data_IF_035352793799
#
_entry.id   IF_035352793799
#
_cell.length_a   1.000
_cell.length_b   1.000
_cell.length_c   1.000
_cell.angle_alpha   90.00
_cell.angle_beta   90.00
_cell.angle_gamma   90.00
#
_symmetry.space_group_name_H-M   'P 1'
#
loop_
_entity.id
_entity.type
_entity.pdbx_description
1 polymer ?
#
# COMPACT_ATOMS: atom_id res chain seq x y z
N UNK A 1 21.61 3.04 -15.25
CA UNK A 1 21.81 4.96 -15.91
C UNK A 1 21.34 6.05 -14.19
N UNK A 2 23.03 6.92 -14.02
CA UNK A 2 22.88 7.87 -13.13
C UNK A 2 21.31 9.04 -13.80
N UNK A 3 20.78 9.09 -12.66
CA UNK A 3 20.04 10.32 -12.91
C UNK A 3 20.52 11.69 -11.98
N UNK A 4 19.42 12.81 -12.09
CA UNK A 4 19.64 13.97 -11.82
C UNK A 4 19.97 14.35 -10.44
N UNK A 5 20.00 13.17 -9.53
CA UNK A 5 20.50 12.98 -8.03
C UNK A 5 20.88 12.16 -7.44
N UNK A 6 21.97 12.94 -6.50
CA UNK A 6 23.14 11.93 -5.90
C UNK A 6 22.15 11.29 -4.85
N UNK A 7 22.56 10.14 -4.84
CA UNK A 7 21.94 9.00 -3.73
C UNK A 7 22.22 9.54 -2.00
N UNK A 8 21.16 9.47 -1.57
CA UNK A 8 21.20 10.34 -0.33
C UNK A 8 21.12 9.51 0.93
N UNK A 9 20.79 9.60 2.20
CA UNK A 9 20.76 8.59 3.31
C UNK A 9 19.43 8.17 3.75
N UNK A 10 18.06 8.31 3.02
CA UNK A 10 16.86 7.86 2.99
C UNK A 10 16.93 7.51 1.52
N UNK A 11 16.59 6.77 0.83
CA UNK A 11 16.54 5.73 -0.45
C UNK A 11 15.41 5.00 -0.85
N UNK A 12 14.80 5.30 -1.59
CA UNK A 12 13.00 4.62 -2.26
C UNK A 12 13.53 3.66 -3.21
N UNK A 13 13.60 2.35 -3.44
CA UNK A 13 13.56 1.66 -4.47
C UNK A 13 12.47 1.41 -4.87
N UNK A 14 12.02 1.54 -5.82
CA UNK A 14 10.78 1.66 -6.91
C UNK A 14 10.76 1.07 -7.77
N UNK A 15 9.65 -0.02 -8.09
CA UNK A 15 9.69 -1.09 -9.03
C UNK A 15 8.32 -0.43 -9.86
N UNK A 16 8.82 -0.51 -11.24
CA UNK A 16 7.77 -0.22 -12.14
C UNK A 16 7.57 -1.48 -13.35
N UNK A 17 6.61 -1.59 -13.38
CA UNK A 17 6.07 -2.65 -14.74
C UNK A 17 4.97 -2.08 -15.57
N UNK A 18 5.72 -1.09 -16.82
CA UNK A 18 4.30 -0.32 -16.90
C UNK A 18 5.09 -0.38 -18.73
N UNK A 19 4.66 -1.68 -19.56
CA UNK A 19 5.26 -1.80 -20.88
C UNK A 19 4.59 -0.53 -21.88
N UNK A 20 3.32 -0.45 -21.33
CA UNK A 20 2.62 0.74 -22.41
C UNK A 20 3.04 2.08 -22.13
N UNK A 21 4.06 2.61 -21.45
CA UNK A 21 4.34 3.68 -21.11
C UNK A 21 4.12 4.03 -19.64
N UNK A 22 5.09 5.22 -18.80
CA UNK A 22 5.02 5.91 -17.65
C UNK A 22 3.87 6.52 -17.31
N UNK A 23 2.65 5.69 -16.46
CA UNK A 23 1.70 6.75 -16.09
C UNK A 23 2.14 8.13 -15.61
N UNK A 24 1.25 9.25 -15.61
CA UNK A 24 1.62 10.10 -14.36
C UNK A 24 1.42 9.88 -13.31
N UNK A 25 0.90 9.35 -12.78
CA UNK A 25 0.77 8.87 -11.19
C UNK A 25 2.19 8.55 -10.78
N UNK A 26 3.37 7.91 -11.62
CA UNK A 26 4.01 7.40 -11.33
C UNK A 26 5.18 8.39 -11.09
N UNK A 27 4.93 9.36 -11.63
CA UNK A 27 5.85 10.76 -11.65
C UNK A 27 5.61 11.39 -10.29
N UNK A 28 4.46 11.41 -9.99
CA UNK A 28 4.02 11.74 -8.84
C UNK A 28 4.54 11.18 -7.73
N UNK A 29 4.43 10.51 -7.86
CA UNK A 29 5.10 9.20 -6.98
C UNK A 29 6.51 9.56 -6.53
N UNK A 30 7.52 9.97 -8.10
CA UNK A 30 8.34 10.43 -7.75
C UNK A 30 8.79 11.73 -7.03
N UNK A 31 7.96 12.69 -7.16
CA UNK A 31 8.22 13.86 -6.79
C UNK A 31 7.77 13.80 -5.79
N UNK A 32 6.55 13.53 -4.92
CA UNK A 32 6.58 13.02 -3.66
C UNK A 32 7.62 12.03 -3.01
N UNK A 33 7.98 11.55 -3.16
CA UNK A 33 9.65 11.01 -2.68
C UNK A 33 10.85 12.01 -2.67
N UNK A 34 10.91 12.53 -3.41
CA UNK A 34 11.57 13.66 -2.83
C UNK A 34 11.14 14.93 -2.18
N UNK A 35 10.55 15.69 -2.28
CA UNK A 35 10.02 16.32 -1.34
C UNK A 35 9.66 15.80 0.00
N UNK A 36 9.74 13.90 0.17
CA UNK A 36 9.46 13.64 1.56
C UNK A 36 11.62 13.43 2.00
N UNK A 37 12.78 14.15 1.31
CA UNK A 37 13.75 13.75 0.88
C UNK A 37 14.22 12.46 0.98
N UNK A 38 13.09 11.71 0.08
CA UNK A 38 13.83 10.22 -0.20
C UNK A 38 14.60 10.64 -1.73
N UNK A 39 15.79 10.03 -2.08
CA UNK A 39 16.63 9.51 -2.99
C UNK A 39 16.27 8.46 -4.44
N UNK A 40 14.92 8.58 -5.18
CA UNK A 40 14.69 7.06 -5.71
C UNK A 40 15.65 6.91 -6.50
N UNK A 41 15.32 5.68 -6.66
CA UNK A 41 16.13 4.58 -7.15
C UNK A 41 15.20 3.64 -8.13
N UNK A 42 15.30 3.84 -9.11
CA UNK A 42 14.08 3.40 -9.65
C UNK A 42 14.63 1.89 -10.62
N UNK A 43 13.93 0.38 -10.59
CA UNK A 43 14.27 -0.55 -11.14
C UNK A 43 12.82 -0.81 -12.08
N UNK A 44 12.89 -0.80 -13.11
CA UNK A 44 12.04 -1.26 -14.39
C UNK A 44 11.91 -2.59 -14.60
N UNK A 45 11.11 -3.37 -14.56
CA UNK A 45 10.88 -4.57 -15.18
C UNK A 45 10.44 -4.28 -16.64
N UNK A 46 10.10 -3.46 -17.02
CA UNK A 46 9.49 -3.75 -18.66
C UNK A 46 11.04 -2.54 -19.36
N UNK A 47 11.12 -2.61 -20.51
CA UNK A 47 11.94 -1.65 -21.39
C UNK A 47 10.87 -0.24 -21.07
N UNK A 48 11.76 1.08 -20.83
CA UNK A 48 11.48 2.36 -21.24
C UNK A 48 11.54 3.09 -22.02
N UNK A 49 10.58 4.06 -22.53
CA UNK A 49 11.00 4.61 -23.80
C UNK A 49 11.64 5.86 -23.61
N UNK A 50 12.19 6.53 -24.55
CA UNK A 50 13.70 7.58 -24.69
C UNK A 50 13.00 8.83 -23.43
N UNK A 51 11.51 9.07 -24.41
CA UNK A 51 10.69 10.20 -23.11
C UNK A 51 10.28 9.87 -21.89
N UNK A 52 9.84 8.37 -21.30
CA UNK A 52 9.48 8.05 -19.93
C UNK A 52 11.33 7.95 -19.59
N UNK A 53 12.38 7.58 -20.11
CA UNK A 53 13.02 7.58 -19.27
C UNK A 53 14.14 8.87 -18.93
N UNK A 54 14.32 9.94 -19.55
CA UNK A 54 14.72 11.45 -19.46
C UNK A 54 13.45 11.64 -18.07
N UNK A 55 12.22 11.50 -18.20
CA UNK A 55 11.48 11.96 -17.01
C UNK A 55 11.89 11.18 -15.87
N UNK A 56 11.89 10.28 -15.78
CA UNK A 56 12.60 9.23 -14.83
C UNK A 56 13.42 9.60 -14.16
N UNK A 57 14.71 9.83 -15.25
CA UNK A 57 16.14 10.27 -14.76
C UNK A 57 15.95 11.89 -14.19
N UNK A 58 15.52 12.41 -15.01
CA UNK A 58 15.03 13.87 -13.92
C UNK A 58 14.42 13.88 -12.27
N UNK A 59 14.08 12.42 -11.96
CA UNK A 59 13.30 12.53 -11.00
C UNK A 59 13.79 11.05 -9.74
N UNK A 60 15.27 10.93 -10.89
CA UNK A 60 16.20 10.00 -9.77
C UNK A 60 17.48 10.03 -9.53
N UNK A 61 18.18 8.95 -8.37
CA UNK A 61 19.11 8.78 -9.19
C UNK A 61 19.52 8.22 -9.69
N UNK A 62 19.02 7.24 -9.64
CA UNK A 62 19.40 5.38 -10.66
C UNK A 62 17.59 5.29 -11.25
N UNK A 63 18.20 4.63 -12.23
CA UNK A 63 17.25 4.13 -13.22
C UNK A 63 18.12 3.05 -13.44
N UNK A 64 17.60 1.89 -13.61
CA UNK A 64 17.58 0.37 -13.57
C UNK A 64 16.96 -0.37 -15.02
N UNK A 65 17.08 -1.38 -15.69
CA UNK A 65 15.96 -1.86 -16.61
C UNK A 65 16.72 -3.45 -16.01
N UNK A 66 15.67 -4.08 -16.02
CA UNK A 66 15.77 -5.67 -15.93
C UNK A 66 14.66 -6.36 -16.33
N UNK A 67 15.07 -7.81 -16.98
CA UNK A 67 13.95 -8.60 -16.92
C UNK A 67 12.91 -8.89 -16.46
N UNK A 68 11.92 -9.20 -16.37
CA UNK A 68 10.51 -9.72 -15.79
C UNK A 68 10.47 -10.76 -15.01
N UNK A 69 11.50 -11.28 -14.22
CA UNK A 69 11.76 -12.20 -13.73
C UNK A 69 11.58 -11.82 -11.75
N UNK A 70 10.85 -12.70 -11.19
CA UNK A 70 11.07 -12.58 -9.75
C UNK A 70 9.42 -11.36 -8.99
N UNK A 71 8.99 -10.90 -10.29
CA UNK A 71 8.25 -10.15 -9.71
C UNK A 71 8.94 -8.55 -9.34
N UNK A 72 8.32 -8.22 -7.75
CA UNK A 72 8.56 -7.18 -6.94
C UNK A 72 9.71 -7.64 -6.13
N UNK A 73 9.49 -8.19 -5.25
CA UNK A 73 10.90 -9.02 -4.39
C UNK A 73 11.94 -9.61 -5.09
N UNK A 74 11.83 -10.10 -6.10
CA UNK A 74 13.34 -10.36 -7.25
C UNK A 74 13.92 -8.75 -7.40
N UNK A 75 13.17 -7.68 -7.73
CA UNK A 75 13.62 -6.78 -8.24
C UNK A 75 14.02 -5.64 -6.82
N UNK A 76 13.30 -5.84 -5.76
CA UNK A 76 13.74 -5.41 -4.13
C UNK A 76 15.11 -6.02 -3.90
N UNK A 77 15.27 -7.70 -4.37
CA UNK A 77 16.57 -7.77 -3.90
C UNK A 77 17.49 -7.55 -5.23
N UNK A 78 17.50 -7.25 -5.91
CA UNK A 78 18.18 -6.41 -6.73
C UNK A 78 18.71 -5.16 -6.42
N UNK A 79 17.94 -4.48 -6.43
CA UNK A 79 18.09 -2.61 -5.41
C UNK A 79 19.01 -3.27 -4.24
N UNK A 80 18.10 -3.85 -3.24
CA UNK A 80 18.61 -3.98 -2.04
C UNK A 80 20.52 -4.61 -1.98
N UNK A 81 20.78 -5.40 -3.09
CA UNK A 81 22.11 -6.18 -2.93
C UNK A 81 22.95 -4.81 -3.73
N UNK A 82 22.49 -4.22 -4.82
CA UNK A 82 22.63 -2.97 -5.41
C UNK A 82 23.40 -1.86 -4.46
N UNK A 83 22.80 -1.80 -3.52
CA UNK A 83 23.33 -0.61 -2.47
C UNK A 83 24.55 -1.10 -1.70
N UNK A 84 23.65 -2.48 -1.20
CA UNK A 84 25.27 -3.77 -0.42
C UNK A 84 26.46 -3.48 -1.37
N UNK A 85 26.47 -3.59 -2.40
CA UNK A 85 27.70 -3.75 -3.72
C UNK A 85 28.79 -2.39 -3.71
N UNK A 86 27.91 -1.11 -3.86
CA UNK A 86 28.06 -0.23 -3.84
C UNK A 86 28.70 0.90 -2.64
N UNK A 87 28.32 -0.46 -1.32
CA UNK A 87 28.76 0.17 -0.10
C UNK A 87 27.64 1.37 0.32
N UNK A 88 26.78 1.75 0.10
CA UNK A 88 26.13 2.80 0.18
C UNK A 88 24.66 2.26 1.12
N UNK A 89 24.88 2.74 2.37
CA UNK A 89 24.26 2.43 3.29
C UNK A 89 23.30 3.07 3.98
N UNK A 90 22.25 3.18 3.55
CA UNK A 90 21.32 4.23 4.08
C UNK A 90 20.64 4.29 5.25
N UNK A 91 20.35 5.44 6.03
CA UNK A 91 19.64 5.11 7.35
C UNK A 91 18.10 4.96 7.48
N UNK A 92 17.45 5.14 5.75
CA UNK A 92 15.79 4.81 6.01
C UNK A 92 15.96 4.15 4.36
N UNK A 93 15.44 2.65 4.06
CA UNK A 93 15.11 2.03 3.06
C UNK A 93 13.79 2.42 2.86
N UNK A 94 13.06 2.69 1.36
CA UNK A 94 11.73 2.46 1.17
C UNK A 94 12.07 1.25 0.77
N UNK A 95 10.98 0.18 0.02
CA UNK A 95 10.70 -0.29 -0.80
C UNK A 95 9.64 -0.76 -1.40
N UNK A 96 8.91 -0.25 -2.53
CA UNK A 96 7.79 0.47 -3.09
C UNK A 96 7.74 0.01 -4.41
N UNK A 97 6.35 -0.86 -4.92
CA UNK A 97 5.85 -0.93 -6.24
C UNK A 97 4.91 0.00 -7.13
N UNK A 98 4.80 -0.08 -8.11
CA UNK A 98 3.28 0.86 -8.99
C UNK A 98 2.27 0.40 -8.99
N UNK A 99 2.16 -0.94 -8.10
CA UNK A 99 0.68 -1.42 -8.35
C UNK A 99 -0.76 -0.62 -7.35
N UNK A 100 -0.18 0.07 -6.71
CA UNK A 100 -0.92 1.61 -6.36
C UNK A 100 -0.98 2.72 -6.84
N UNK A 101 -2.16 3.45 -6.88
CA UNK A 101 -2.17 5.22 -6.94
C UNK A 101 -1.36 5.57 -5.60
N UNK A 102 -0.22 6.01 -5.65
CA UNK A 102 0.67 6.69 -4.21
C UNK A 102 1.21 7.82 -4.24
N UNK A 103 1.72 9.05 -4.23
CA UNK A 103 0.23 9.65 -2.73
C UNK A 103 -1.47 9.81 -4.08
N UNK A 104 -2.42 9.40 -3.24
CA UNK A 104 -4.25 9.94 -4.39
C UNK A 104 -3.87 11.35 -4.01
N UNK A 105 -3.21 12.23 -3.28
CA UNK A 105 -3.45 14.02 -2.78
C UNK A 105 -2.16 14.36 -2.66
N UNK A 106 -2.39 15.68 -2.90
CA UNK A 106 -1.15 16.78 -2.42
C UNK A 106 -0.56 16.40 -0.89
N UNK A 107 -1.43 16.27 -0.25
CA UNK A 107 -1.14 16.94 1.31
C UNK A 107 -1.23 14.82 2.02
N UNK A 108 -0.81 14.32 0.70
CA UNK A 108 -0.47 12.98 1.42
C UNK A 108 0.49 12.63 2.93
N UNK A 109 0.54 12.15 3.92
CA UNK A 109 1.28 12.38 5.07
C UNK A 109 2.01 10.83 5.71
N UNK A 110 1.54 9.85 4.39
CA UNK A 110 2.08 8.57 4.81
C UNK A 110 3.16 7.96 4.91
N UNK A 111 4.42 9.12 4.43
CA UNK A 111 5.68 8.87 4.58
C UNK A 111 6.20 9.82 5.92
N UNK A 112 5.82 10.52 5.66
CA UNK A 112 5.90 11.68 7.48
C UNK A 112 5.48 10.54 8.74
N UNK A 113 4.14 9.93 8.76
CA UNK A 113 3.92 8.72 9.45
C UNK A 113 4.61 7.89 9.87
N UNK A 114 4.99 7.09 8.56
CA UNK A 114 5.67 6.02 9.14
C UNK A 114 7.10 6.58 9.51
N UNK A 115 7.38 7.78 9.40
CA UNK A 115 9.26 8.23 9.54
C UNK A 115 8.95 8.07 11.31
N UNK A 116 7.97 8.59 11.78
CA UNK A 116 7.43 9.40 12.99
C UNK A 116 6.50 8.13 13.80
N UNK A 117 6.63 6.98 13.59
CA UNK A 117 6.06 5.45 14.15
C UNK A 117 6.61 5.11 15.43
N UNK A 118 8.22 5.65 15.24
CA UNK A 118 9.00 4.75 16.08
C UNK A 118 9.58 3.60 15.42
N UNK A 119 8.71 2.71 14.92
CA UNK A 119 8.95 1.51 14.23
C UNK A 119 9.85 1.41 13.57
N UNK A 120 10.90 -0.18 13.84
CA UNK A 120 12.22 -0.03 12.66
C UNK A 120 11.92 -0.22 11.39
N UNK A 121 10.74 -0.90 11.33
CA UNK A 121 9.87 -1.32 10.09
C UNK A 121 8.59 -1.05 10.68
N UNK A 122 8.14 -0.73 8.89
CA UNK A 122 6.70 -0.22 8.79
C UNK A 122 6.38 -0.51 7.56
N UNK A 123 5.38 0.24 7.01
CA UNK A 123 4.62 0.52 5.76
C UNK A 123 3.28 0.98 6.02
N UNK A 124 2.50 0.75 4.44
CA UNK A 124 1.03 1.37 4.31
C UNK A 124 -0.11 0.21 5.01
N UNK A 125 0.12 -1.46 5.22
CA UNK A 125 -0.80 -2.10 5.68
C UNK A 125 -0.25 -3.43 5.92
N UNK A 126 -0.57 -3.38 7.29
CA UNK A 126 -0.42 -4.67 8.12
C UNK A 126 -1.27 -5.63 7.91
N UNK A 127 -1.77 -6.82 7.22
CA UNK A 127 -2.43 -7.62 6.65
C UNK A 127 -2.52 -8.64 8.24
N UNK A 128 -3.36 -8.69 8.83
CA UNK A 128 -3.51 -10.11 9.92
C UNK A 128 -3.84 -11.14 9.46
N UNK A 129 -3.57 -12.33 9.38
CA UNK A 129 -3.74 -13.26 8.59
C UNK A 129 -4.19 -14.89 10.04
N UNK A 130 -5.38 -15.18 10.09
CA UNK A 130 -5.75 -16.41 11.08
C UNK A 130 -4.30 -17.54 11.03
N UNK A 131 -3.93 -18.07 11.99
CA UNK A 131 -2.98 -18.96 11.82
C UNK A 131 -3.84 -20.21 11.06
N UNK A 132 -3.76 -20.39 10.08
CA UNK A 132 -4.22 -21.99 9.11
C UNK A 132 -3.17 -21.82 7.90
N UNK A 133 -2.79 -23.02 7.43
CA UNK A 133 -2.66 -23.40 6.24
C UNK A 133 -1.15 -22.99 5.93
N UNK A 134 -1.09 -21.63 5.48
CA UNK A 134 -0.27 -20.25 5.03
C UNK A 134 -0.38 -19.37 5.53
N UNK A 135 -1.43 -19.07 7.10
CA UNK A 135 -2.31 -18.01 6.97
C UNK A 135 -0.89 -17.19 7.96
N UNK A 136 -0.52 -16.39 7.80
CA UNK A 136 0.84 -15.45 8.65
C UNK A 136 0.80 -13.97 8.63
N UNK A 137 0.69 -13.04 9.33
CA UNK A 137 0.50 -11.74 9.21
C UNK A 137 2.08 -11.22 7.92
N UNK A 138 1.93 -10.21 7.84
CA UNK A 138 2.49 -9.79 6.83
C UNK A 138 2.19 -7.98 6.41
N UNK A 139 3.47 -7.47 6.18
CA UNK A 139 3.01 -6.04 5.88
C UNK A 139 3.02 -6.20 4.17
N UNK A 140 1.63 -5.73 3.38
CA UNK A 140 1.61 -5.34 1.91
C UNK A 140 3.08 -4.90 1.34
N UNK A 141 3.80 -5.49 0.27
CA UNK A 141 4.64 -5.30 -0.69
C UNK A 141 4.56 -3.77 -1.06
N UNK A 142 3.35 -3.31 -1.24
CA UNK A 142 3.39 -1.93 -2.42
C UNK A 142 4.24 -1.17 -1.55
N UNK A 143 3.94 -0.73 -0.54
CA UNK A 143 5.15 0.23 0.26
C UNK A 143 5.70 -0.22 1.52
N UNK A 144 6.48 -1.17 1.52
CA UNK A 144 7.65 -1.28 3.52
C UNK A 144 9.17 0.06 3.84
N UNK A 145 8.74 0.19 4.71
CA UNK A 145 9.58 1.33 5.03
C UNK A 145 10.73 0.29 6.52
N UNK A 146 11.99 0.37 6.07
CA UNK A 146 12.60 0.26 7.16
C UNK A 146 13.50 1.48 7.97
N UNK A 147 13.93 1.72 8.71
CA UNK A 147 14.99 2.63 9.34
C UNK A 147 16.78 1.53 9.79
N UNK A 148 17.32 2.60 10.14
CA UNK A 148 18.83 1.56 9.94
C UNK A 148 19.13 0.87 10.98
N UNK A 149 18.40 0.87 12.04
CA UNK A 149 18.45 -0.55 13.28
C UNK A 149 17.79 -1.80 12.44
N UNK A 150 16.42 -2.02 11.66
CA UNK A 150 16.26 -3.02 10.28
C UNK A 150 17.21 -2.90 9.58
N UNK A 151 17.51 -2.18 8.73
CA UNK A 151 18.55 -2.40 7.85
C UNK A 151 20.08 -2.90 8.13
N UNK A 152 20.82 -2.54 9.28
CA UNK A 152 21.75 -3.69 10.18
C UNK A 152 21.71 -4.69 10.64
N UNK A 153 20.10 -5.07 10.69
CA UNK A 153 19.67 -6.46 11.26
C UNK A 153 20.72 -7.42 10.69
N UNK A 154 20.97 -8.16 11.47
CA UNK A 154 21.65 -10.00 10.72
C UNK A 154 20.02 -10.55 10.13
N UNK A 155 18.63 -10.61 10.47
CA UNK A 155 17.60 -10.98 10.08
C UNK A 155 17.24 -10.27 8.57
N UNK A 156 17.77 -9.14 8.26
CA UNK A 156 17.52 -7.84 6.75
C UNK A 156 18.44 -8.92 6.12
N UNK A 157 19.35 -8.94 6.62
CA UNK A 157 20.84 -8.93 5.66
C UNK A 157 20.65 -10.76 5.13
N UNK A 158 19.91 -11.92 6.22
CA UNK A 158 20.28 -13.07 6.13
C UNK A 158 18.88 -13.43 4.46
N UNK A 159 17.63 -12.21 5.18
CA UNK A 159 16.76 -12.72 4.12
C UNK A 159 16.80 -12.33 3.15
N UNK A 160 17.69 -11.10 2.46
CA UNK A 160 17.55 -10.97 1.12
C UNK A 160 18.72 -11.89 0.75
N UNK A 161 20.04 -12.28 0.99
CA UNK A 161 20.63 -12.78 0.74
C UNK A 161 20.44 -14.41 0.36
N UNK A 162 18.77 -15.06 1.18
CA UNK A 162 18.74 -16.11 0.93
C UNK A 162 17.33 -16.35 0.42
N UNK A 163 16.65 -15.35 -0.03
CA UNK A 163 15.32 -15.17 -0.90
C UNK A 163 15.68 -15.43 -2.09
N UNK A 164 14.29 -16.57 -2.07
CA UNK A 164 14.49 -17.18 -3.66
C UNK A 164 13.48 -16.82 -4.87
N UNK A 165 14.13 -15.94 -5.16
CA UNK A 165 13.25 -15.18 -6.36
C UNK A 165 12.75 -16.38 -7.54
N UNK A 166 10.47 -16.25 -7.22
CA UNK A 166 9.78 -17.10 -8.11
C UNK A 166 9.36 -15.85 -9.08
N UNK A 167 8.77 -16.49 -10.09
CA UNK A 167 7.74 -15.48 -10.99
C UNK A 167 6.03 -16.56 -10.55
N UNK A 168 6.30 -16.71 -9.69
CA UNK A 168 4.88 -17.46 -8.98
C UNK A 168 4.28 -16.33 -8.14
N UNK A 169 3.18 -15.73 -8.46
CA UNK A 169 2.53 -14.86 -7.19
C UNK A 169 2.21 -15.25 -5.55
N UNK A 170 1.50 -16.80 -5.67
CA UNK A 170 1.71 -16.76 -4.34
C UNK A 170 2.71 -17.23 -3.64
N UNK A 171 4.08 -17.91 -4.33
CA UNK A 171 5.37 -18.24 -3.61
C UNK A 171 5.52 -16.40 -3.46
N UNK A 172 5.37 -15.32 -4.40
CA UNK A 172 6.27 -14.04 -3.88
C UNK A 172 5.41 -13.73 -2.51
N UNK A 173 4.43 -13.83 -2.52
CA UNK A 173 3.83 -13.12 -1.41
C UNK A 173 4.33 -14.04 0.03
N UNK A 174 3.89 -15.09 -0.28
CA UNK A 174 4.37 -16.28 1.05
C UNK A 174 5.72 -16.29 1.32
N UNK A 175 6.85 -15.99 0.45
CA UNK A 175 8.22 -16.14 0.51
C UNK A 175 8.50 -14.70 0.63
N UNK A 176 8.10 -13.73 0.09
CA UNK A 176 8.00 -12.41 -0.07
C UNK A 176 7.65 -11.69 1.56
N UNK A 177 6.72 -11.23 0.84
CA UNK A 177 5.92 -10.40 1.81
C UNK A 177 5.25 -10.86 3.71
N UNK A 178 5.67 -12.16 3.54
CA UNK A 178 4.93 -12.91 4.76
C UNK A 178 6.46 -13.44 5.50
N UNK A 179 7.71 -13.65 4.27
CA UNK A 179 8.55 -14.03 4.33
C UNK A 179 9.59 -12.55 5.41
N UNK A 180 9.55 -11.44 5.10
CA UNK A 180 10.39 -10.82 5.35
C UNK A 180 9.80 -9.95 6.48
N UNK A 181 8.05 -9.76 6.78
CA UNK A 181 7.49 -9.80 8.27
C UNK A 181 7.85 -10.85 9.02
N UNK A 182 7.44 -11.85 9.08
CA UNK A 182 7.91 -13.23 9.78
C UNK A 182 9.82 -12.92 10.28
N UNK A 183 10.75 -12.60 9.57
CA UNK A 183 11.78 -12.20 9.64
C UNK A 183 12.04 -11.38 10.68
N UNK A 184 11.52 -9.79 10.46
CA UNK A 184 11.80 -8.90 11.50
C UNK A 184 11.01 -9.19 12.98
N UNK A 185 10.01 -10.15 12.76
CA UNK A 185 9.40 -9.90 13.81
C UNK A 185 10.14 -11.34 14.52
N UNK A 186 10.47 -11.83 14.37
CA UNK A 186 11.27 -12.96 14.68
C UNK A 186 12.66 -12.34 15.51
N UNK A 187 13.06 -11.19 14.63
CA UNK A 187 14.47 -10.35 15.35
C UNK A 187 14.06 -9.58 16.43
N UNK A 188 12.84 -9.74 17.14
CA UNK A 188 11.98 -8.57 18.53
C UNK A 188 11.84 -7.62 17.57
N UNK A 189 11.50 -6.94 16.05
CA UNK A 189 10.59 -5.82 15.95
C UNK A 189 9.47 -5.73 15.82
N UNK A 190 9.10 -4.47 15.99
CA UNK A 190 7.39 -4.79 16.37
C UNK A 190 6.80 -3.66 14.99
N UNK A 191 5.71 -3.74 14.75
CA UNK A 191 5.30 -3.12 13.63
C UNK A 191 3.77 -3.38 13.29
N UNK A 192 3.36 -2.03 13.44
CA UNK A 192 1.57 -2.21 13.26
C UNK A 192 0.97 -1.56 12.21
N UNK A 193 1.79 -1.12 11.01
CA UNK A 193 1.68 -0.46 10.03
C UNK A 193 0.77 0.70 10.01
N UNK A 194 0.68 1.10 8.70
CA UNK A 194 -0.49 2.81 8.88
C UNK A 194 -1.66 2.16 8.79
N UNK A 195 -2.01 0.90 8.32
CA UNK A 195 -3.70 0.64 8.12
C UNK A 195 -3.26 -1.05 8.93
N UNK A 196 -4.25 -1.01 9.59
CA UNK A 196 -4.22 -2.32 10.27
C UNK A 196 -5.60 -3.01 10.64
N UNK A 197 -6.07 -4.08 10.82
CA UNK A 197 -7.33 -4.22 11.83
C UNK A 197 -7.74 -3.86 13.20
N UNK A 198 -6.34 -3.86 13.69
CA UNK A 198 -6.20 -3.83 14.83
C UNK A 198 -6.24 -2.07 15.12
N UNK A 199 -5.48 -1.25 14.36
CA UNK A 199 -5.77 0.13 14.31
C UNK A 199 -6.84 0.43 14.21
N UNK A 200 -7.38 0.03 13.05
CA UNK A 200 -8.85 0.05 12.78
C UNK A 200 -10.20 0.27 13.63
N UNK A 201 -10.07 -1.01 14.40
CA UNK A 201 -10.82 -1.20 15.33
C UNK A 201 -10.51 -0.27 16.54
N UNK A 202 -9.50 0.15 16.67
CA UNK A 202 -9.08 1.13 18.19
C UNK A 202 -9.74 2.43 17.84
N UNK A 203 -10.01 2.71 16.14
CA UNK A 203 -10.39 3.86 15.83
C UNK A 203 -11.80 4.13 15.80
N UNK A 204 -12.66 2.65 15.77
CA UNK A 204 -14.18 2.77 15.65
C UNK A 204 -14.66 2.46 16.97
N UNK A 205 -13.36 2.45 17.89
CA UNK A 205 -14.10 2.93 19.96
C UNK A 205 -14.15 4.10 19.83
N UNK A 206 -13.72 4.99 19.62
CA UNK A 206 -13.93 6.46 19.51
C UNK A 206 -14.29 7.25 18.56
N UNK A 207 -15.16 6.02 17.45
CA UNK A 207 -15.48 7.05 16.75
C UNK A 207 -16.84 7.63 16.99
N UNK A 208 -17.08 8.67 16.40
CA UNK A 208 -18.79 9.09 16.53
C UNK A 208 -19.79 7.93 15.93
N UNK A 209 -21.27 8.45 16.54
CA UNK A 209 -22.34 7.82 15.78
C UNK A 209 -22.54 7.91 14.08
N UNK A 210 -22.54 9.16 13.67
CA UNK A 210 -22.11 9.66 12.71
C UNK A 210 -21.31 8.76 11.84
N UNK A 211 -20.18 9.30 12.46
CA UNK A 211 -18.91 8.62 11.43
C UNK A 211 -19.04 6.95 11.11
N UNK A 212 -19.57 6.44 12.47
CA UNK A 212 -20.03 4.66 12.23
C UNK A 212 -21.16 4.59 10.88
N UNK A 213 -22.26 5.60 11.10
CA UNK A 213 -23.21 5.34 10.25
C UNK A 213 -22.40 5.57 8.44
N UNK A 214 -22.16 6.64 8.48
CA UNK A 214 -20.99 6.74 7.30
C UNK A 214 -20.31 6.08 6.57
N UNK A 215 -19.23 5.46 7.76
CA UNK A 215 -18.71 3.99 7.32
C UNK A 215 -19.53 3.19 6.68
N UNK A 216 -20.76 2.39 7.85
CA UNK A 216 -21.68 1.77 7.49
C UNK A 216 -22.20 1.73 5.86
N UNK A 217 -22.54 2.93 5.56
CA UNK A 217 -23.05 3.50 4.41
C UNK A 217 -22.38 3.27 3.03
N UNK A 218 -21.06 3.53 3.44
CA UNK A 218 -20.00 3.30 2.26
C UNK A 218 -19.61 2.52 2.00
N UNK A 219 -20.04 1.48 2.63
CA UNK A 219 -19.62 -0.18 2.08
C UNK A 219 -19.88 -0.84 0.77
N UNK A 220 -19.00 -1.16 -0.16
CA UNK A 220 -18.94 -1.50 -1.16
C UNK A 220 -19.62 -2.36 -2.11
N UNK A 221 -19.07 -3.94 -1.17
CA UNK A 221 -19.26 -5.33 -1.71
C UNK A 221 -19.45 -6.03 -0.95
N UNK A 222 -20.64 -6.79 -0.62
CA UNK A 222 -20.64 -7.94 0.42
C UNK A 222 -21.03 -9.05 0.29
N UNK A 223 -20.84 -10.64 0.54
CA UNK A 223 -21.84 -11.59 0.52
C UNK A 223 -23.46 -11.35 1.19
N UNK A 224 -24.16 -12.14 0.31
CA UNK A 224 -25.29 -11.29 1.08
C UNK A 224 -25.97 -11.45 2.74
N UNK A 225 -25.91 -12.66 3.31
CA UNK A 225 -26.10 -12.03 4.53
C UNK A 225 -25.77 -11.13 4.94
N UNK A 226 -24.46 -10.93 5.26
CA UNK A 226 -23.77 -9.40 5.36
C UNK A 226 -24.19 -8.16 5.17
N UNK A 227 -24.47 -8.33 3.85
CA UNK A 227 -25.05 -7.04 3.54
C UNK A 227 -26.69 -6.79 4.05
N UNK A 228 -27.12 -7.68 4.01
CA UNK A 228 -28.92 -7.73 4.83
C UNK A 228 -28.56 -7.18 5.97
N UNK A 229 -27.94 -7.46 6.77
CA UNK A 229 -27.27 -7.02 8.28
C UNK A 229 -26.85 -5.48 8.36
N UNK A 230 -25.78 -5.38 6.87
CA UNK A 230 -25.31 -3.57 7.10
C UNK A 230 -26.76 -2.73 6.53
N UNK A 231 -27.82 -3.31 5.53
CA UNK A 231 -29.25 -2.55 6.05
C UNK A 231 -29.78 -2.65 7.08
N UNK A 232 -30.49 -3.45 7.51
CA UNK A 232 -30.79 -3.33 8.66
C UNK A 232 -30.65 -2.55 9.76
N UNK A 233 -28.87 -2.17 10.11
CA UNK A 233 -28.28 -1.48 11.10
C UNK A 233 -28.34 -0.08 9.97
N UNK A 234 -28.35 0.31 9.15
CA UNK A 234 -28.76 1.49 8.29
C UNK A 234 -30.15 2.12 8.64
N UNK A 235 -30.82 1.26 8.65
CA UNK A 235 -32.85 1.35 8.78
C UNK A 235 -32.79 1.38 10.06
N UNK A 236 -32.20 0.98 11.23
CA UNK A 236 -32.40 1.53 12.55
C UNK A 236 -31.11 2.20 13.40
N UNK A 237 -30.95 3.46 12.07
CA UNK A 237 -29.99 3.95 12.69
C UNK A 237 -30.05 4.92 13.58
N UNK A 238 -29.18 4.92 15.10
CA UNK A 238 -29.98 5.54 15.63
C UNK A 238 -28.30 5.98 16.95
N UNK A 239 -28.62 7.33 18.05
CA UNK A 239 -27.45 7.58 18.65
C UNK A 239 -27.04 6.76 19.63
N UNK A 240 -27.55 5.67 19.60
CA UNK A 240 -27.86 4.81 20.63
C UNK A 240 -26.59 3.62 20.76
N UNK A 241 -25.71 3.73 22.38
CA UNK A 241 -24.66 3.31 22.64
C UNK A 241 -24.60 1.84 21.82
N UNK A 242 -26.13 0.88 22.15
CA UNK A 242 -26.23 0.14 21.49
C UNK A 242 -25.99 -0.49 19.59
N UNK A 243 -27.27 0.70 19.46
CA UNK A 243 -26.27 0.79 17.88
C UNK A 243 -25.17 0.58 17.41
N UNK A 244 -24.21 1.73 18.04
CA UNK A 244 -22.75 2.07 17.83
C UNK A 244 -21.96 0.47 18.14
N UNK A 245 -22.66 0.11 19.19
CA UNK A 245 -21.68 -1.27 19.42
C UNK A 245 -21.96 -2.77 18.36
N UNK A 246 -23.44 -2.50 18.22
CA UNK A 246 -23.64 -3.55 17.10
C UNK A 246 -23.08 -2.88 15.39
N UNK A 247 -22.75 -1.89 15.21
CA UNK A 247 -22.20 -1.30 14.19
C UNK A 247 -20.51 -2.01 14.15
N UNK A 248 -20.10 -1.87 15.38
CA UNK A 248 -18.81 -2.09 15.64
C UNK A 248 -18.86 -3.81 15.43
N UNK A 249 -19.48 -4.01 16.11
CA UNK A 249 -19.51 -5.76 16.10
C UNK A 249 -19.93 -6.36 14.51
N UNK A 250 -20.29 -6.05 13.76
CA UNK A 250 -20.38 -6.44 12.19
C UNK A 250 -19.38 -5.52 11.64
N UNK A 251 -19.25 -3.99 11.66
CA UNK A 251 -17.71 -3.98 10.95
C UNK A 251 -16.36 -4.87 11.07
N UNK A 252 -16.31 -5.42 12.50
CA UNK A 252 -15.07 -6.38 12.89
C UNK A 252 -15.70 -7.71 12.03
N UNK A 253 -16.83 -8.13 12.56
CA UNK A 253 -16.73 -9.43 11.10
C UNK A 253 -16.77 -9.28 10.37
N UNK A 254 -17.11 -7.91 8.91
CA UNK A 254 -16.06 -7.82 8.05
C UNK A 254 -14.87 -7.93 7.74
N UNK A 255 -13.91 -7.31 8.64
CA UNK A 255 -12.55 -7.88 9.23
C UNK A 255 -12.42 -8.87 8.79
N UNK A 256 -12.91 -9.84 9.35
CA UNK A 256 -13.04 -11.85 9.55
C UNK A 256 -13.48 -12.29 8.22
N UNK A 257 -13.93 -11.27 7.37
CA UNK A 257 -13.52 -12.39 5.63
C UNK A 257 -12.28 -12.42 5.05
N UNK A 258 -11.65 -13.10 4.39
CA UNK A 258 -10.11 -13.60 4.40
C UNK A 258 -10.15 -12.72 2.58
N UNK A 259 -10.20 -11.32 2.66
CA UNK A 259 -10.29 -10.53 1.74
C UNK A 259 -8.82 -9.21 2.24
N UNK A 260 -8.67 -8.28 1.01
CA UNK A 260 -8.30 -6.82 1.88
C UNK A 260 -8.88 -5.93 2.05
N UNK A 261 -10.10 -6.53 2.66
CA UNK A 261 -11.52 -6.10 3.02
C UNK A 261 -11.23 -4.71 3.72
N UNK A 262 -10.24 -3.73 4.63
CA UNK A 262 -9.79 -2.38 4.74
C UNK A 262 -9.43 -1.57 3.48
N UNK A 263 -8.60 -2.09 2.91
CA UNK A 263 -8.09 -1.13 1.43
C UNK A 263 -9.21 -1.42 0.29
N UNK A 264 -10.70 -2.20 0.45
CA UNK A 264 -11.59 -2.67 -0.27
C UNK A 264 -13.25 -2.31 0.21
N UNK A 265 -13.38 -3.02 1.04
CA UNK A 265 -14.60 -2.98 1.12
C UNK A 265 -15.44 -2.13 2.48
N UNK A 266 -14.05 -1.71 3.30
CA UNK A 266 -14.10 -0.60 4.17
C UNK A 266 -13.32 0.54 4.03
N UNK A 267 -12.95 1.09 2.04
CA UNK A 267 -11.70 1.70 1.87
C UNK A 267 -12.38 3.11 2.38
N UNK A 268 -13.50 3.60 2.90
CA UNK A 268 -14.07 5.33 3.32
C UNK A 268 -13.39 4.71 4.73
N UNK A 269 -13.42 4.28 5.55
CA UNK A 269 -13.16 4.04 6.68
C UNK A 269 -11.97 3.96 6.99
N UNK A 270 -10.77 3.52 6.09
CA UNK A 270 -9.75 3.29 5.91
C UNK A 270 -9.18 4.66 5.66
N UNK A 271 -9.92 5.19 4.06
CA UNK A 271 -9.75 6.90 4.06
C UNK A 271 -9.19 7.89 5.08
N UNK A 272 -10.77 7.57 6.12
CA UNK A 272 -11.47 9.00 6.98
C UNK A 272 -10.40 8.51 8.52
N UNK A 273 -10.32 7.26 9.20
CA UNK A 273 -9.72 6.94 10.24
C UNK A 273 -8.22 6.47 10.62
N UNK A 274 -7.76 6.37 9.17
CA UNK A 274 -6.51 5.81 8.80
C UNK A 274 -5.46 6.60 8.42
N UNK A 275 -6.12 7.59 7.67
CA UNK A 275 -5.78 8.19 6.85
C UNK A 275 -4.80 7.72 5.87
N UNK A 276 -5.92 6.73 5.07
CA UNK A 276 -5.20 6.06 4.24
C UNK A 276 -4.91 6.51 2.79
N UNK A 277 -3.64 6.50 2.73
CA UNK A 277 -2.97 7.23 1.28
C UNK A 277 -2.86 6.62 -0.23
N UNK A 278 -3.54 5.77 -0.23
CA UNK A 278 -3.24 4.74 -1.37
C UNK A 278 -4.76 4.11 -2.20
N UNK A 279 -4.66 3.55 -3.18
CA UNK A 279 -5.72 2.54 -3.89
C UNK A 279 -5.09 1.82 -4.63
N UNK A 280 -5.70 0.14 -4.81
CA UNK A 280 -5.06 -0.71 -5.36
C UNK A 280 -5.43 -0.93 -7.02
N UNK A 281 -4.16 -0.68 -8.03
CA UNK A 281 -3.92 -0.93 -9.07
C UNK A 281 -5.13 -2.56 -9.98
N UNK A 282 -5.11 -3.35 -8.85
CA UNK A 282 -5.47 -4.61 -9.09
C UNK A 282 -6.32 -4.99 -10.27
N UNK A 283 -6.54 -5.84 -10.92
CA UNK A 283 -7.58 -6.84 -11.90
C UNK A 283 -8.61 -7.19 -11.38
N UNK A 284 -8.66 -7.34 -10.08
CA UNK A 284 -9.99 -8.19 -9.45
C UNK A 284 -10.99 -7.36 -9.01
N UNK A 285 -12.27 -8.17 -9.53
CA UNK A 285 -13.63 -7.44 -9.40
C UNK A 285 -13.84 -6.33 -8.08
N UNK A 286 -13.11 -6.74 -6.79
CA UNK A 286 -13.81 -5.83 -5.63
C UNK A 286 -12.34 -4.83 -5.95
N UNK A 287 -11.30 -4.65 -6.59
CA UNK A 287 -10.61 -3.33 -6.65
C UNK A 287 -11.16 -2.64 -7.77
N UNK A 288 -12.02 -2.95 -8.30
CA UNK A 288 -12.82 -2.06 -9.24
C UNK A 288 -14.01 -1.49 -8.98
N UNK A 289 -14.84 -1.93 -7.77
CA UNK A 289 -15.80 -1.75 -7.29
C UNK A 289 -15.57 -0.78 -6.47
N UNK A 290 -14.16 -1.01 -5.79
CA UNK A 290 -13.72 0.60 -4.87
C UNK A 290 -12.96 1.55 -5.67
N UNK A 291 -12.34 1.38 -6.89
CA UNK A 291 -12.64 2.77 -7.36
C UNK A 291 -13.70 3.44 -7.80
N UNK A 292 -14.43 2.76 -8.40
CA UNK A 292 -15.76 3.18 -8.28
C UNK A 292 -16.32 4.15 -7.17
N UNK A 293 -16.54 3.30 -6.32
CA UNK A 293 -16.53 3.94 -4.73
C UNK A 293 -15.71 5.42 -4.22
N UNK A 294 -14.08 5.15 -4.84
CA UNK A 294 -13.23 6.23 -4.22
C UNK A 294 -13.66 7.28 -4.97
N UNK A 295 -14.17 7.34 -6.37
CA UNK A 295 -14.63 8.40 -7.53
C UNK A 295 -15.91 9.02 -6.86
N UNK A 296 -17.23 8.03 -6.60
CA UNK A 296 -18.02 8.43 -5.75
C UNK A 296 -18.20 9.09 -4.58
N UNK A 297 -17.26 9.12 -3.70
CA UNK A 297 -16.88 9.73 -2.60
C UNK A 297 -16.44 11.15 -2.66
N UNK A 298 -15.20 10.80 -3.81
CA UNK A 298 -14.24 11.99 -3.64
C UNK A 298 -15.98 13.58 -4.41
N UNK A 299 -16.87 13.03 -5.39
CA UNK A 299 -17.44 13.47 -6.39
C UNK A 299 -18.63 14.15 -5.30
N UNK A 300 -19.03 13.06 -4.04
CA UNK A 300 -19.66 13.57 -3.42
C UNK A 300 -19.48 14.56 -2.18
N UNK A 301 -18.31 14.83 -2.46
CA UNK A 301 -17.08 16.06 -1.73
C UNK A 301 -17.46 15.14 -0.06
N UNK A 302 -17.24 13.56 0.28
CA UNK A 302 -17.01 12.75 1.41
C UNK A 302 -15.66 12.66 1.63
N UNK A 303 -14.68 12.37 0.74
CA UNK A 303 -13.22 12.39 1.17
C UNK A 303 -12.71 13.64 0.05
N UNK A 304 -11.40 14.02 1.05
CA UNK A 304 -10.87 14.95 0.46
C UNK A 304 -10.29 14.79 -1.27
N UNK A 305 -10.15 15.66 -2.46
CA UNK A 305 -9.96 15.56 -3.38
C UNK A 305 -9.17 14.89 -4.36
N UNK A 306 -9.14 14.02 -5.03
CA UNK A 306 -7.51 13.14 -5.90
C UNK A 306 -6.86 14.06 -6.23
N UNK A 307 -5.82 13.49 -6.33
CA UNK A 307 -4.92 14.42 -7.68
C UNK A 307 -5.59 13.90 -9.09
N UNK A 308 -5.18 15.11 -9.64
CA UNK A 308 -5.47 14.94 -10.94
C UNK A 308 -5.03 13.98 -12.13
N UNK A 309 -3.80 13.71 -11.46
CA UNK A 309 -3.67 12.55 -12.79
C UNK A 309 -4.05 11.29 -12.53
N UNK A 310 -4.11 10.80 -10.77
CA UNK A 310 -4.52 10.10 -10.43
C UNK A 310 -6.43 9.73 -10.60
N UNK A 311 -6.71 11.02 -10.63
CA UNK A 311 -8.44 10.83 -10.48
C UNK A 311 -8.47 10.53 -12.64
N UNK A 312 -7.75 11.06 -12.95
CA UNK A 312 -7.76 10.60 -14.33
C UNK A 312 -7.52 9.22 -14.50
N UNK A 313 -6.18 8.57 -14.54
CA UNK A 313 -5.97 7.46 -14.66
C UNK A 313 -7.28 6.30 -13.60
N UNK A 314 -7.62 6.46 -12.54
CA UNK A 314 -8.39 6.02 -11.68
C UNK A 314 -9.71 5.86 -12.95
N UNK A 315 -10.50 6.98 -13.13
CA UNK A 315 -10.94 6.54 -13.85
C UNK A 315 -11.16 6.37 -14.85
N UNK A 316 -10.29 6.05 -15.81
CA UNK A 316 -10.45 5.23 -17.42
C UNK A 316 -10.33 4.22 -16.81
N UNK A 317 -9.56 3.36 -16.12
CA UNK A 317 -9.40 2.52 -15.29
C UNK A 317 -10.62 1.49 -15.01
N UNK A 318 -11.44 2.60 -14.79
CA UNK A 318 -13.26 2.15 -14.07
C UNK A 318 -13.82 2.03 -15.77
N UNK A 319 -13.75 2.95 -16.20
CA UNK A 319 -14.29 3.41 -17.67
C UNK A 319 -13.99 1.83 -18.54
N UNK A 320 -12.72 1.61 -18.66
CA UNK A 320 -12.08 0.69 -19.09
C UNK A 320 -13.02 -0.96 -18.95
N UNK A 321 -13.01 -1.49 -17.57
CA UNK A 321 -13.56 -2.30 -16.78
C UNK A 321 -15.04 -2.41 -17.19
N UNK A 322 -15.97 -1.12 -17.08
CA UNK A 322 -17.25 -1.15 -17.66
C UNK A 322 -17.26 -1.59 -18.80
N UNK A 323 -16.51 -1.09 -19.51
CA UNK A 323 -16.92 -1.66 -21.29
C UNK A 323 -16.86 -3.40 -21.63
N UNK A 324 -15.50 -3.97 -20.82
CA UNK A 324 -15.19 -5.27 -20.70
C UNK A 324 -16.27 -5.94 -19.98
#
# INVERSE_FOLDING_TARGET
MSGSFVMGSKVAVLILYQPKGVARSTFLTCDHLIAQGYSPFILSNAAVSASDRAELLARSALLLERPNFGYDFGAYQDGVRLLAKTGHKPDRLILMNDSTWFPLRADDTSIARMEASGDAFTGHALRNEPDIGRGRDHMEAHLIMFDKKALESTAFKAFWDKYPASSNRINTIDRGEKGITAAMFEAGFVSTGLASRHLFLERLEIASSQTLHDILSAVSFLPNKLHNCTLELLATASNSVEWQRQVRDHLNDLLHLFAPVLSTTLIYGAMKELRMGFVKKSQEENFHLTRIKVLELEAAGEIEALDLDVRAEMSASVAEWLRG
#
